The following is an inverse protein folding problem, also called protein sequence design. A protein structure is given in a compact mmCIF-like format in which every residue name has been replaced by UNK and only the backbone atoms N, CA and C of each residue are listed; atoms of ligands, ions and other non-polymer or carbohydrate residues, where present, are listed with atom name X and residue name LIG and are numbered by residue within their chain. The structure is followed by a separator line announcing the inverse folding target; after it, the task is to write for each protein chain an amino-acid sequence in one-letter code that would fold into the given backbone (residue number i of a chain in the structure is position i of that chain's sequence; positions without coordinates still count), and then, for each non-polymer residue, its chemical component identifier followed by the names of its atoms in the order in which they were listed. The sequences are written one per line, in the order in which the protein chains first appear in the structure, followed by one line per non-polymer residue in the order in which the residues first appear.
data_IF_991851486909
#
_entry.id   IF_991851486909
#
_cell.length_a   1.000
_cell.length_b   1.000
_cell.length_c   1.000
_cell.angle_alpha   90.00
_cell.angle_beta   90.00
_cell.angle_gamma   90.00
#
_symmetry.space_group_name_H-M   'P 1'
#
loop_
_entity.id
_entity.type
_entity.pdbx_description
1 polymer ?
#
# COMPACT_ATOMS: atom_id res chain seq x y z
N UNK A 1 1.73 -14.51 -6.40
CA UNK A 1 3.07 -15.04 -6.05
C UNK A 1 4.06 -14.30 -5.29
N UNK A 2 4.61 -12.84 -6.14
CA UNK A 2 5.01 -11.78 -6.14
C UNK A 2 4.95 -10.88 -5.11
N UNK A 3 3.86 -10.96 -4.60
CA UNK A 3 3.20 -9.51 -3.55
C UNK A 3 3.02 -10.61 -2.41
N UNK A 4 2.53 -12.08 -2.40
CA UNK A 4 2.72 -12.92 -1.20
C UNK A 4 4.01 -12.86 -0.38
N UNK A 5 4.87 -12.97 -1.38
CA UNK A 5 6.37 -13.02 -0.84
C UNK A 5 6.84 -11.48 0.13
N UNK A 6 6.18 -10.64 -0.57
CA UNK A 6 6.45 -9.55 -0.19
C UNK A 6 6.07 -9.19 0.98
N UNK A 7 4.59 -9.91 1.42
CA UNK A 7 3.89 -9.94 2.16
C UNK A 7 4.11 -10.81 3.70
N UNK A 8 4.66 -11.80 3.12
CA UNK A 8 5.08 -12.62 4.21
C UNK A 8 6.45 -11.74 4.73
N UNK A 9 7.11 -11.06 3.63
CA UNK A 9 8.35 -10.05 4.47
C UNK A 9 8.13 -9.19 5.58
N UNK A 10 6.73 -8.60 4.78
CA UNK A 10 6.49 -7.34 6.10
C UNK A 10 5.79 -7.93 7.83
N UNK A 11 5.05 -9.29 7.35
CA UNK A 11 4.45 -10.04 8.19
C UNK A 11 5.58 -10.13 9.57
N UNK A 12 6.60 -11.06 8.76
CA UNK A 12 7.96 -11.15 9.45
C UNK A 12 8.84 -10.25 10.53
N UNK A 13 9.01 -9.18 9.73
CA UNK A 13 9.69 -7.96 10.27
C UNK A 13 8.89 -7.17 10.73
N UNK A 14 7.51 -7.02 11.04
CA UNK A 14 6.73 -5.78 11.55
C UNK A 14 5.64 -6.21 12.71
N UNK A 15 5.76 -8.17 12.64
CA UNK A 15 4.72 -8.24 13.13
C UNK A 15 3.18 -8.48 12.52
N UNK A 16 2.27 -9.15 12.94
CA UNK A 16 1.08 -9.53 12.64
C UNK A 16 0.47 -7.94 12.10
N UNK A 17 -0.07 -8.39 11.02
CA UNK A 17 -0.08 -6.40 10.33
C UNK A 17 -1.41 -7.16 9.35
N UNK A 18 -2.16 -6.62 8.96
CA UNK A 18 -3.34 -7.06 8.19
C UNK A 18 -3.33 -5.99 6.93
N UNK A 19 -3.83 -6.95 5.29
CA UNK A 19 -3.85 -6.28 4.25
C UNK A 19 -3.84 -4.60 4.06
N UNK A 20 -4.63 -4.73 4.51
CA UNK A 20 -5.48 -3.01 4.86
C UNK A 20 -4.83 -2.27 5.67
N UNK A 21 -4.11 -2.61 6.01
CA UNK A 21 -3.14 -1.63 7.19
C UNK A 21 -2.30 -1.37 6.37
N UNK A 22 -1.77 -2.10 5.32
CA UNK A 22 -0.53 -1.37 4.69
C UNK A 22 -1.03 -0.31 3.32
N UNK A 23 -0.40 0.34 3.51
CA UNK A 23 -0.50 1.93 2.24
C UNK A 23 0.67 1.59 1.07
N UNK A 24 0.14 1.21 -0.13
CA UNK A 24 0.67 0.83 -0.90
C UNK A 24 1.23 1.88 -2.15
N UNK A 25 2.48 2.28 -2.32
CA UNK A 25 2.66 3.69 -3.45
C UNK A 25 3.13 2.91 -4.38
N UNK A 26 2.94 3.07 -5.44
CA UNK A 26 3.82 2.83 -6.73
C UNK A 26 3.56 3.58 -8.18
N UNK A 27 4.39 3.76 -8.69
CA UNK A 27 4.50 4.66 -10.25
C UNK A 27 4.22 3.78 -11.24
N UNK A 28 3.23 2.78 -11.41
CA UNK A 28 3.51 1.58 -12.01
C UNK A 28 1.70 0.99 -11.90
N UNK A 29 0.61 1.48 -12.88
CA UNK A 29 -0.85 1.21 -12.74
C UNK A 29 -1.03 -0.10 -12.63
N UNK A 30 -0.32 -1.13 -13.30
CA UNK A 30 -0.14 -2.65 -13.00
C UNK A 30 0.01 -2.71 -11.80
N UNK A 31 1.17 -2.44 -11.25
CA UNK A 31 1.28 -2.92 -9.95
C UNK A 31 0.28 -2.55 -8.83
N UNK A 32 -0.28 -1.31 -8.69
CA UNK A 32 -0.90 -0.57 -7.84
C UNK A 32 -2.64 -1.67 -7.89
N UNK A 33 -3.11 -1.86 -9.46
CA UNK A 33 -3.92 -2.97 -9.77
C UNK A 33 -3.46 -4.42 -8.62
N UNK A 34 -2.73 -5.02 -9.10
CA UNK A 34 -2.26 -6.46 -8.66
C UNK A 34 -2.33 -6.14 -7.36
N UNK A 35 -1.92 -5.17 -6.43
CA UNK A 35 -2.22 -4.30 -5.27
C UNK A 35 -3.61 -4.60 -4.46
N UNK A 36 -4.11 -3.76 -4.78
CA UNK A 36 -5.91 -3.75 -4.71
C UNK A 36 -6.56 -5.20 -4.90
N UNK A 37 -6.07 -5.95 -5.47
CA UNK A 37 -6.91 -7.16 -6.19
C UNK A 37 -6.34 -8.52 -4.43
N UNK A 38 -5.00 -8.08 -3.87
CA UNK A 38 -4.51 -8.98 -3.02
C UNK A 38 -5.17 -8.14 -1.70
N UNK A 39 -5.65 -7.37 -1.62
CA UNK A 39 -6.71 -6.21 -0.72
C UNK A 39 -5.65 -5.70 0.14
N UNK A 40 -4.74 -4.70 -0.65
CA UNK A 40 -4.15 -4.08 0.08
C UNK A 40 -4.42 -2.70 -0.23
N UNK A 41 -4.90 -1.80 0.58
CA UNK A 41 -4.21 0.20 0.18
C UNK A 41 -3.92 0.71 -0.79
N UNK A 42 -3.97 1.13 -2.14
CA UNK A 42 -2.95 1.23 -2.62
C UNK A 42 -3.48 2.56 -3.63
N UNK A 43 -2.16 3.45 -4.27
CA UNK A 43 -2.46 4.46 -4.84
C UNK A 43 -1.43 4.51 -6.17
N UNK A 44 -1.64 5.23 -7.09
CA UNK A 44 -0.48 5.27 -8.64
C UNK A 44 0.36 6.46 -7.70
N UNK A 45 1.43 6.59 -7.68
CA UNK A 45 2.66 7.90 -7.49
C UNK A 45 2.25 8.74 -8.81
N UNK A 46 1.99 9.90 -8.17
CA UNK A 46 1.96 11.00 -9.39
C UNK A 46 2.97 12.12 -8.77
N UNK A 47 2.84 12.86 -7.97
CA UNK A 47 4.27 13.34 -7.34
C UNK A 47 3.61 13.24 -5.64
N UNK A 48 4.91 13.97 -5.34
CA UNK A 48 5.16 13.77 -3.69
C UNK A 48 3.79 15.02 -3.08
N UNK A 49 3.57 15.73 -3.87
CA UNK A 49 2.46 16.41 -3.41
C UNK A 49 1.30 15.56 -3.00
N UNK A 50 0.60 15.21 -3.78
CA UNK A 50 -0.57 14.54 -3.69
C UNK A 50 -0.46 13.07 -3.16
N UNK A 51 0.90 12.56 -2.88
CA UNK A 51 0.95 11.55 -1.90
C UNK A 51 1.03 12.13 -0.60
N UNK A 52 1.61 12.63 -0.42
CA UNK A 52 1.29 13.36 1.19
C UNK A 52 -0.02 14.10 1.73
N UNK A 53 -0.66 14.74 0.47
CA UNK A 53 -2.24 15.08 0.98
C UNK A 53 -3.20 13.51 1.08
N UNK A 54 -3.01 12.30 -0.02
CA UNK A 54 -3.31 11.51 0.23
C UNK A 54 -3.24 10.82 1.70
N UNK A 55 -1.53 11.08 2.56
CA UNK A 55 -1.61 10.40 3.65
C UNK A 55 -2.20 10.95 4.72
N UNK A 56 -2.34 12.43 4.87
CA UNK A 56 -2.81 13.51 5.62
C UNK A 56 -4.62 12.95 5.42
N UNK A 57 -4.83 13.01 4.22
CA UNK A 57 -6.36 12.45 4.11
C UNK A 57 -6.86 11.40 5.41
N UNK A 58 -5.65 10.20 4.94
CA UNK A 58 -6.07 9.06 5.65
C UNK A 58 -5.66 9.07 7.38
N UNK A 59 -4.92 9.58 7.90
CA UNK A 59 -4.46 10.26 9.10
C UNK A 59 -5.65 10.92 9.94
N UNK A 60 -6.14 12.06 9.25
CA UNK A 60 -7.18 13.06 9.98
C UNK A 60 -9.01 12.13 9.81
N UNK A 61 -9.36 11.53 8.98
CA UNK A 61 -10.23 10.59 8.91
C UNK A 61 -10.43 9.54 10.03
N UNK A 62 -9.44 9.05 10.75
CA UNK A 62 -9.22 7.82 11.67
C UNK A 62 -9.61 8.33 13.10
#
# INVERSE_FOLDING_TARGET
KRFEIVYDDIVKQFGAIKKEEIFYIDDQEENVSIAKEFGMDAIVYESSEKVIQEINNRIEHR
#
